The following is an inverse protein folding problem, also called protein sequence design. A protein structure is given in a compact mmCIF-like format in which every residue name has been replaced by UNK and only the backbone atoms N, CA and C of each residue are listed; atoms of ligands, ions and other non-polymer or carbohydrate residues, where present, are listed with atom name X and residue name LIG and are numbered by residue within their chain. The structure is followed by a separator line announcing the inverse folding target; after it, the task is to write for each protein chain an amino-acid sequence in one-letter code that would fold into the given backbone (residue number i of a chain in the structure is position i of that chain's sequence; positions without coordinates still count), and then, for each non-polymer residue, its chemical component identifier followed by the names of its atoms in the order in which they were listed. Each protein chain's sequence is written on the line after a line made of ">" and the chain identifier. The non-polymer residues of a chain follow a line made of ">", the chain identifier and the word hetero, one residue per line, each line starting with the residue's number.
data_IF_982750851668
#
_entry.id   IF_982750851668
#
_cell.length_a   1.000
_cell.length_b   1.000
_cell.length_c   1.000
_cell.angle_alpha   90.00
_cell.angle_beta   90.00
_cell.angle_gamma   90.00
#
_symmetry.space_group_name_H-M   'P 1'
#
loop_
_entity.id
_entity.type
_entity.pdbx_description
1 polymer ?
#
# COMPACT_ATOMS: atom_id res chain seq x y z
N UNK A 1 -0.18 -0.12 21.55
CA UNK A 1 1.22 0.88 21.74
C UNK A 1 1.49 1.58 20.28
N UNK A 2 2.00 0.46 20.10
CA UNK A 2 2.60 1.05 18.72
C UNK A 2 1.94 1.66 17.50
N UNK A 3 0.86 1.45 17.04
CA UNK A 3 0.03 2.61 16.08
C UNK A 3 0.13 4.07 17.06
N UNK A 4 -0.80 3.77 18.32
CA UNK A 4 -0.26 5.30 19.09
C UNK A 4 0.72 5.97 18.96
N UNK A 5 1.92 5.54 19.05
CA UNK A 5 3.31 6.21 19.01
C UNK A 5 3.31 6.20 17.74
N UNK A 6 2.99 5.39 16.90
CA UNK A 6 2.79 5.70 15.36
C UNK A 6 2.09 7.02 15.05
N UNK A 7 0.44 7.28 15.37
CA UNK A 7 -0.13 8.07 15.25
C UNK A 7 0.90 9.62 15.90
N UNK A 8 0.87 9.38 16.85
CA UNK A 8 2.02 10.58 17.24
C UNK A 8 3.41 11.03 16.64
N UNK A 9 4.19 10.17 15.93
CA UNK A 9 5.46 10.61 15.90
C UNK A 9 4.53 11.42 14.46
N UNK A 10 3.69 10.63 13.78
CA UNK A 10 3.04 11.40 12.56
C UNK A 10 2.26 12.73 12.62
N UNK A 11 1.67 12.44 13.47
CA UNK A 11 1.20 14.43 14.11
C UNK A 11 1.53 14.91 14.34
N UNK A 12 3.05 14.83 14.79
CA UNK A 12 4.01 15.98 14.89
C UNK A 12 4.72 15.98 14.15
N UNK A 13 4.92 15.64 13.09
CA UNK A 13 6.18 15.38 11.88
C UNK A 13 5.17 15.26 10.50
N UNK A 14 4.34 15.00 10.19
CA UNK A 14 4.35 15.09 8.81
C UNK A 14 3.77 16.45 8.55
N UNK A 15 3.41 16.76 9.28
CA UNK A 15 2.98 18.44 8.70
C UNK A 15 4.18 19.68 8.37
N UNK A 16 5.30 18.68 9.05
CA UNK A 16 7.12 19.33 9.08
C UNK A 16 7.60 19.34 7.38
N UNK A 17 7.04 17.59 7.40
CA UNK A 17 7.19 17.02 5.68
C UNK A 17 7.27 18.03 3.94
N UNK A 18 8.14 18.30 3.49
CA UNK A 18 8.33 18.65 2.30
C UNK A 18 7.32 17.91 1.32
N UNK A 19 7.17 17.07 1.96
CA UNK A 19 6.15 15.76 0.60
C UNK A 19 5.85 14.56 1.65
N UNK A 20 4.42 14.37 1.50
CA UNK A 20 4.13 13.21 2.01
C UNK A 20 4.61 11.78 1.24
N UNK A 21 4.70 10.77 2.12
CA UNK A 21 5.22 9.48 1.47
C UNK A 21 4.42 8.41 1.59
N UNK A 22 4.89 7.67 1.63
CA UNK A 22 4.13 5.85 1.60
C UNK A 22 4.26 5.56 2.94
N UNK A 23 3.03 5.01 3.83
CA UNK A 23 3.53 3.98 4.82
C UNK A 23 3.55 2.34 4.32
N UNK A 24 4.96 2.40 3.99
CA UNK A 24 5.15 0.95 3.93
C UNK A 24 5.12 -0.30 4.11
N UNK A 25 4.25 -1.41 3.39
CA UNK A 25 4.27 -2.57 4.20
C UNK A 25 2.70 -2.60 5.35
N UNK A 26 1.80 -1.84 4.80
CA UNK A 26 0.47 -1.25 5.51
C UNK A 26 0.03 -2.76 5.94
N UNK A 27 -0.07 -2.96 6.97
CA UNK A 27 -0.69 -4.14 7.82
C UNK A 27 -1.22 -4.39 8.78
N UNK A 28 -1.75 -3.13 9.34
CA UNK A 28 -1.98 -2.06 10.68
C UNK A 28 -3.56 -1.87 10.33
N UNK A 29 -4.15 -1.59 12.13
CA UNK A 29 -5.75 -1.29 11.99
C UNK A 29 -6.41 -0.37 10.43
N UNK A 30 -7.25 -0.36 10.76
CA UNK A 30 -8.35 1.01 9.66
C UNK A 30 -8.06 2.11 10.41
N UNK A 31 -7.93 2.26 11.28
CA UNK A 31 -7.43 3.58 12.35
C UNK A 31 -6.48 4.24 11.94
N UNK A 32 -5.65 3.12 12.03
CA UNK A 32 -4.19 3.85 11.63
C UNK A 32 -4.43 4.06 10.30
N UNK A 33 -5.08 3.47 9.04
CA UNK A 33 -5.15 3.51 7.93
C UNK A 33 -5.78 5.23 7.55
N UNK A 34 -6.73 5.07 8.04
CA UNK A 34 -7.46 5.75 7.97
C UNK A 34 -7.09 7.61 8.13
N UNK A 35 -6.44 7.48 9.82
CA UNK A 35 -5.48 8.66 10.02
C UNK A 35 -4.54 8.97 8.89
N UNK A 36 -3.59 7.81 8.91
CA UNK A 36 -2.43 8.10 7.85
C UNK A 36 -2.88 8.72 6.37
N UNK A 37 -4.15 8.17 5.33
CA UNK A 37 -4.92 9.30 4.50
C UNK A 37 -5.28 10.14 4.58
N UNK A 38 -5.21 10.68 6.25
CA UNK A 38 -6.21 11.95 6.50
C UNK A 38 -4.88 13.15 6.74
N UNK A 39 -3.81 12.70 7.03
CA UNK A 39 -2.63 13.41 7.08
C UNK A 39 -1.79 13.13 5.44
N UNK A 40 -2.42 12.70 4.28
CA UNK A 40 -2.11 12.99 3.30
C UNK A 40 -0.63 11.89 2.40
N UNK A 41 -0.63 10.35 3.55
CA UNK A 41 0.17 9.80 3.00
C UNK A 41 -0.43 8.60 2.20
N UNK A 42 0.33 8.38 1.41
CA UNK A 42 0.23 6.65 0.41
C UNK A 42 0.17 5.82 1.57
N UNK A 43 -0.81 4.41 0.96
CA UNK A 43 -0.48 3.08 2.00
C UNK A 43 0.13 2.23 0.78
N UNK A 44 1.21 1.61 1.25
CA UNK A 44 1.85 0.70 0.30
C UNK A 44 1.18 -1.01 0.45
N UNK A 45 1.15 -1.38 -0.45
CA UNK A 45 0.10 -3.01 -0.39
C UNK A 45 1.21 -4.18 -1.21
N UNK A 46 1.65 -5.41 -0.57
CA UNK A 46 2.40 -6.23 -0.99
C UNK A 46 1.67 -7.68 -1.35
N UNK A 47 2.39 -8.54 -1.45
CA UNK A 47 1.58 -10.22 -1.41
C UNK A 47 1.01 -10.49 -0.03
N UNK A 48 0.84 -9.69 0.54
CA UNK A 48 0.05 -10.04 1.54
C UNK A 48 -1.49 -9.90 1.93
N UNK A 49 -1.53 -9.34 0.61
CA UNK A 49 -3.27 -8.66 -0.14
C UNK A 49 -3.80 -9.62 -0.74
N UNK A 50 -3.07 -10.96 -1.25
CA UNK A 50 -3.23 -12.50 -1.62
C UNK A 50 -3.47 -13.62 -0.63
N UNK A 51 -3.13 -13.41 0.75
CA UNK A 51 -3.52 -13.94 2.23
C UNK A 51 -4.96 -14.56 2.70
N UNK A 52 -5.07 -15.47 2.19
CA UNK A 52 -6.69 -16.19 2.66
C UNK A 52 -6.88 -15.25 4.15
N UNK A 53 -6.36 -15.35 5.27
CA UNK A 53 -5.90 -14.79 6.36
C UNK A 53 -6.15 -13.55 7.15
N UNK A 54 -5.66 -13.25 5.75
CA UNK A 54 -5.08 -11.19 5.74
C UNK A 54 -6.56 -10.20 5.83
N UNK A 55 -7.81 -10.65 6.10
CA UNK A 55 -8.79 -10.20 5.73
C UNK A 55 -8.63 -8.60 6.45
N UNK A 56 -8.09 -7.88 7.63
CA UNK A 56 -7.91 -6.58 8.07
C UNK A 56 -7.41 -6.14 6.79
N UNK A 57 -5.99 -6.81 6.25
CA UNK A 57 -5.54 -5.89 5.27
C UNK A 57 -6.51 -5.60 3.55
N UNK A 58 -7.08 -6.89 3.43
CA UNK A 58 -7.99 -7.22 2.70
C UNK A 58 -9.42 -5.70 2.65
N UNK A 59 -9.77 -5.72 3.47
CA UNK A 59 -10.76 -4.24 4.23
C UNK A 59 -10.06 -3.23 4.19
N UNK A 60 -9.09 -2.69 4.81
CA UNK A 60 -7.86 -1.77 4.05
C UNK A 60 -7.95 -1.16 2.98
N UNK A 61 -7.21 -2.50 1.98
CA UNK A 61 -7.40 -1.81 0.57
C UNK A 61 -8.81 -1.71 0.17
N UNK A 62 -10.01 -2.41 0.44
CA UNK A 62 -11.11 -1.86 -0.12
C UNK A 62 -11.38 -0.79 0.11
N UNK A 63 -11.42 0.13 1.31
CA UNK A 63 -11.58 1.48 2.13
C UNK A 63 -10.75 2.48 1.39
N UNK A 64 -9.22 2.32 1.16
CA UNK A 64 -8.13 3.27 0.55
C UNK A 64 -8.32 3.59 -0.71
N UNK A 65 -8.63 4.39 -0.85
CA UNK A 65 -8.92 5.42 -1.67
C UNK A 65 -7.86 4.98 -2.90
N UNK A 66 -8.77 5.02 -4.41
CA UNK A 66 -7.51 4.33 -5.62
C UNK A 66 -5.79 5.23 -5.40
N UNK A 67 -6.36 6.19 -5.68
CA UNK A 67 -5.17 7.64 -5.54
C UNK A 67 -4.38 7.42 -4.65
N UNK A 68 -4.51 6.62 -3.26
CA UNK A 68 -3.49 6.38 -2.27
C UNK A 68 -2.79 5.38 -2.47
N UNK A 69 -2.99 4.08 -3.28
CA UNK A 69 -2.35 3.24 -3.04
C UNK A 69 -1.17 3.18 -3.68
N UNK A 70 -0.33 2.45 -3.43
CA UNK A 70 0.85 2.04 -3.57
C UNK A 70 1.08 0.74 -4.09
N UNK A 71 1.85 -0.26 -5.16
CA UNK A 71 1.74 -1.56 -5.23
C UNK A 71 3.74 -1.90 -5.04
N UNK A 72 3.39 -2.49 -3.96
CA UNK A 72 4.90 -3.05 -3.67
C UNK A 72 5.15 -4.58 -3.88
N UNK A 73 6.18 -5.51 -3.81
CA UNK A 73 6.51 -6.35 -3.35
C UNK A 73 7.30 -6.86 -2.25
N UNK A 74 7.80 -6.40 -1.28
CA UNK A 74 8.75 -6.16 -0.23
C UNK A 74 9.95 -7.40 -0.46
N UNK A 75 9.98 -7.70 -1.51
CA UNK A 75 10.79 -8.71 -1.87
C UNK A 75 12.36 -8.70 -1.30
N UNK A 76 12.88 -9.86 -0.41
CA UNK A 76 12.97 -10.98 -0.95
C UNK A 76 11.26 -11.36 -0.24
N UNK A 77 10.44 -10.82 0.52
CA UNK A 77 9.78 -11.31 1.55
C UNK A 77 8.17 -11.32 1.04
N UNK A 78 7.55 -12.21 1.60
CA UNK A 78 5.81 -11.74 1.68
C UNK A 78 5.31 -12.29 0.07
N UNK A 79 6.17 -13.48 -0.50
CA UNK A 79 5.62 -13.94 -1.94
C UNK A 79 4.29 -14.14 -1.77
N UNK A 80 3.32 -13.94 -3.04
CA UNK A 80 2.08 -13.89 -3.25
C UNK A 80 2.02 -15.44 -4.01
N UNK A 81 0.43 -15.50 -3.10
CA UNK A 81 -0.08 -16.69 -3.37
C UNK A 81 -0.03 -16.96 -4.74
N UNK A 82 0.21 -18.19 -5.70
CA UNK A 82 -0.08 -19.42 -5.47
C UNK A 82 1.79 -20.04 -4.89
N UNK A 83 2.43 -18.44 -5.09
CA UNK A 83 3.87 -18.82 -4.75
C UNK A 83 4.54 -19.16 -2.94
N UNK A 84 3.56 -19.27 -2.59
CA UNK A 84 3.94 -18.96 -0.79
C UNK A 84 4.85 -19.85 -0.65
N UNK A 85 5.88 -19.67 0.34
CA UNK A 85 6.81 -20.21 0.43
C UNK A 85 8.85 -20.33 -0.22
N UNK A 86 8.78 -20.49 -1.31
CA UNK A 86 9.42 -19.30 -1.80
C UNK A 86 10.40 -18.14 -1.83
N UNK A 87 11.34 -17.36 -2.31
CA UNK A 87 11.47 -16.04 -1.91
C UNK A 87 11.10 -15.43 -3.26
N UNK A 88 10.68 -14.13 -2.47
CA UNK A 88 9.72 -13.37 -3.36
C UNK A 88 10.64 -12.43 -4.55
N UNK A 89 10.16 -11.62 -5.85
CA UNK A 89 10.61 -11.05 -6.27
C UNK A 89 9.89 -10.30 -7.21
N UNK A 90 10.59 -9.03 -7.58
CA UNK A 90 9.66 -7.72 -8.36
C UNK A 90 8.91 -8.73 -9.60
N UNK A 91 8.85 -9.84 -10.22
CA UNK A 91 7.90 -10.21 -11.26
C UNK A 91 6.80 -10.73 -10.82
N UNK A 92 6.60 -10.99 -9.26
CA UNK A 92 5.40 -11.05 -9.02
C UNK A 92 4.22 -10.34 -8.76
N UNK A 93 4.56 -9.18 -8.78
CA UNK A 93 3.92 -7.66 -8.90
C UNK A 93 2.71 -8.07 -9.73
N UNK A 94 2.41 -8.70 -10.64
CA UNK A 94 1.49 -8.30 -11.39
C UNK A 94 0.39 -9.47 -10.50
N UNK A 95 0.89 -10.93 -9.93
CA UNK A 95 -0.32 -11.27 -8.59
C UNK A 95 -0.80 -10.31 -7.62
N UNK A 96 -0.07 -9.87 -6.94
CA UNK A 96 -0.54 -8.60 -6.30
C UNK A 96 -1.18 -7.40 -6.89
N UNK A 97 -0.72 -6.93 -8.02
CA UNK A 97 -1.69 -5.86 -8.78
C UNK A 97 -2.99 -6.56 -9.31
N UNK A 98 -3.41 -7.63 -9.43
CA UNK A 98 -4.67 -8.52 -9.83
C UNK A 98 -5.81 -8.68 -8.79
N UNK A 99 -4.89 -9.38 -7.43
CA UNK A 99 -5.81 -9.36 -6.19
C UNK A 99 -6.13 -7.73 -5.95
N UNK A 100 -5.35 -6.63 -6.26
CA UNK A 100 -5.69 -5.37 -5.20
C UNK A 100 -6.62 -5.10 -6.32
N UNK A 101 -6.77 -5.04 -7.70
CA UNK A 101 -7.81 -4.60 -8.87
C UNK A 101 -9.22 -5.41 -8.31
N UNK A 102 -9.01 -6.87 -8.20
CA UNK A 102 -10.31 -7.43 -8.32
C UNK A 102 -10.92 -7.12 -6.55
N UNK A 103 -10.34 -6.72 -5.58
CA UNK A 103 -10.80 -6.30 -4.27
C UNK A 103 -11.28 -4.75 -4.21
N UNK A 104 -11.12 -4.08 -5.36
CA UNK A 104 -11.19 -2.42 -5.91
C UNK A 104 -12.36 -2.49 -6.82
N UNK A 105 -12.42 -3.95 -7.08
CA UNK A 105 -13.93 -3.89 -8.71
C UNK A 105 -13.20 -2.75 -9.40
N UNK A 106 -11.73 -3.11 -10.25
CA UNK A 106 -11.59 -2.17 -11.07
C UNK A 106 -10.76 -2.93 -11.96
N UNK A 107 -10.67 -2.83 -13.00
CA UNK A 107 -9.83 -3.66 -14.40
C UNK A 107 -7.86 -3.14 -13.78
N UNK A 108 -7.57 -4.50 -13.85
CA UNK A 108 -5.99 -4.51 -13.68
C UNK A 108 -5.38 -3.30 -14.24
N UNK A 109 -5.72 -3.04 -15.62
CA UNK A 109 -5.03 -1.65 -16.26
C UNK A 109 -5.29 -0.41 -15.65
N UNK A 110 -6.85 -0.63 -15.15
CA UNK A 110 -6.96 0.75 -14.54
C UNK A 110 -6.31 1.26 -13.05
N UNK A 111 -6.23 0.00 -12.39
CA UNK A 111 -5.48 -0.52 -11.29
C UNK A 111 -4.25 0.32 -11.61
N UNK A 112 -3.55 -0.38 -12.60
CA UNK A 112 -1.63 -0.26 -12.89
C UNK A 112 -1.96 1.22 -13.63
N UNK A 113 -2.61 1.89 -14.30
CA UNK A 113 -2.38 3.20 -15.00
C UNK A 113 -2.75 4.47 -13.20
N UNK A 114 -3.47 4.09 -12.75
CA UNK A 114 -3.49 5.21 -11.44
C UNK A 114 -2.22 4.59 -10.38
N UNK A 115 -1.88 3.85 -9.88
CA UNK A 115 -1.27 3.14 -9.11
C UNK A 115 0.31 3.49 -9.81
N UNK A 116 0.73 3.49 -10.99
CA UNK A 116 1.64 4.41 -11.89
C UNK A 116 2.01 5.90 -11.55
N UNK A 117 0.85 6.60 -11.82
CA UNK A 117 0.46 7.97 -11.52
C UNK A 117 1.04 8.26 -10.15
N UNK A 118 0.25 7.79 -8.98
CA UNK A 118 0.57 7.62 -7.77
C UNK A 118 2.27 7.46 -7.02
N UNK A 119 2.84 6.39 -8.06
CA UNK A 119 4.24 6.29 -7.33
C UNK A 119 4.95 7.72 -8.55
N UNK A 120 4.44 8.30 -9.35
CA UNK A 120 5.33 8.94 -9.82
C UNK A 120 5.08 10.30 -8.97
N UNK A 121 3.70 10.59 -8.44
CA UNK A 121 3.44 11.68 -7.66
C UNK A 121 3.75 11.44 -5.83
N UNK A 122 4.12 10.42 -5.48
CA UNK A 122 4.31 10.07 -4.32
C UNK A 122 5.76 10.51 -4.12
N UNK A 123 7.00 9.72 -5.42
CA UNK A 123 8.55 9.24 -5.29
C UNK A 123 9.27 10.47 -6.34
N UNK A 124 8.53 11.05 -7.24
CA UNK A 124 9.30 11.95 -8.05
C UNK A 124 8.72 13.35 -8.32
N UNK A 125 8.29 13.57 -7.74
CA UNK A 125 7.97 15.21 -7.63
C UNK A 125 8.55 16.38 -7.73
N UNK A 126 9.91 16.04 -8.00
CA UNK A 126 11.13 17.25 -8.58
C UNK A 126 11.75 16.76 -9.88
N UNK A 127 11.45 15.80 -10.52
CA UNK A 127 11.55 15.14 -11.79
C UNK A 127 10.65 15.79 -13.12
N UNK A 128 10.07 16.94 -12.86
CA UNK A 128 9.21 17.82 -14.07
C UNK A 128 10.02 19.07 -14.44
#
# INVERSE_FOLDING_TARGET
>A
EAEADTKHVLGNLARQLPQKGVIHSFTSSMDLAEFCLAEGFYLGFNGIATFKNAENVREVIRQTPLERILLETDAPYLTPVPYRGVPNAPFYLPFIAQTIADLKEVSVDELLAITYKNSLDCLFVNAQ
#
